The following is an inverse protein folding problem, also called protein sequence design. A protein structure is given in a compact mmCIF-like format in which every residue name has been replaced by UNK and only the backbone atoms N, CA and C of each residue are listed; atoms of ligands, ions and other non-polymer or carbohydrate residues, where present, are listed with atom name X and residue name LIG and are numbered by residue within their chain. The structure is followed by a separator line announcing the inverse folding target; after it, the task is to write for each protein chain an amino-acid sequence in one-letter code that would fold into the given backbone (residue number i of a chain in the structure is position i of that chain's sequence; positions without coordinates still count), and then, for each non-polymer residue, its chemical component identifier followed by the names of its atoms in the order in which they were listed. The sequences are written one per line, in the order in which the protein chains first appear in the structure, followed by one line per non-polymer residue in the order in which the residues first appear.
data_IF_175060014713
#
_entry.id   IF_175060014713
#
_cell.length_a   1.000
_cell.length_b   1.000
_cell.length_c   1.000
_cell.angle_alpha   90.00
_cell.angle_beta   90.00
_cell.angle_gamma   90.00
#
_symmetry.space_group_name_H-M   'P 1'
#
loop_
_entity.id
_entity.type
_entity.pdbx_description
1 polymer ?
#
# COMPACT_ATOMS: atom_id res chain seq x y z
N UNK A 1 -7.70 -22.76 -44.02
CA UNK A 1 -9.40 -22.28 -44.38
C UNK A 1 -10.90 -22.98 -44.09
N UNK A 2 -11.13 -22.69 -43.21
CA UNK A 2 -12.58 -23.05 -42.56
C UNK A 2 -12.85 -21.32 -42.53
N UNK A 3 -14.76 -21.92 -42.84
CA UNK A 3 -15.81 -20.60 -42.98
C UNK A 3 -16.21 -20.50 -41.94
N UNK A 4 -16.47 -18.90 -41.13
CA UNK A 4 -17.13 -18.65 -40.00
C UNK A 4 -18.31 -18.71 -40.55
N UNK A 5 -19.79 -19.10 -39.68
CA UNK A 5 -21.03 -18.99 -40.19
C UNK A 5 -21.41 -18.13 -38.74
N UNK A 6 -22.04 -17.24 -39.47
CA UNK A 6 -22.71 -15.67 -38.77
C UNK A 6 -24.03 -16.28 -38.69
N UNK A 7 -24.42 -16.25 -37.25
CA UNK A 7 -25.63 -16.64 -36.66
C UNK A 7 -26.70 -15.09 -36.39
N UNK A 8 -27.58 -14.75 -37.04
CA UNK A 8 -28.27 -13.79 -36.89
C UNK A 8 -29.25 -13.65 -35.82
N UNK A 9 -29.62 -12.47 -35.16
CA UNK A 9 -30.25 -12.29 -33.42
C UNK A 9 -32.28 -13.27 -34.04
N UNK A 10 -32.47 -13.73 -32.79
CA UNK A 10 -34.04 -13.71 -33.06
C UNK A 10 -35.05 -12.82 -32.04
N UNK A 11 -35.76 -12.56 -32.08
CA UNK A 11 -36.76 -11.48 -31.74
C UNK A 11 -37.46 -12.25 -30.07
N UNK A 12 -37.08 -10.89 -29.49
CA UNK A 12 -37.95 -11.69 -28.67
C UNK A 12 -39.52 -11.01 -28.43
N UNK A 13 -40.23 -11.48 -27.93
CA UNK A 13 -41.86 -11.27 -27.89
C UNK A 13 -42.36 -11.35 -26.73
N UNK A 14 -42.55 -9.96 -26.52
CA UNK A 14 -42.91 -9.50 -25.14
C UNK A 14 -44.82 -9.53 -25.00
N UNK A 15 -44.82 -10.26 -23.78
CA UNK A 15 -46.37 -10.80 -23.39
C UNK A 15 -46.59 -9.76 -22.39
N UNK A 16 -47.67 -9.27 -22.16
CA UNK A 16 -48.46 -7.79 -21.35
C UNK A 16 -49.47 -8.86 -20.88
N UNK A 17 -49.59 -9.11 -19.61
CA UNK A 17 -50.62 -9.41 -18.91
C UNK A 17 -51.08 -8.34 -17.99
N UNK A 18 -52.09 -7.65 -18.21
CA UNK A 18 -52.71 -6.91 -17.38
C UNK A 18 -53.68 -7.81 -16.35
N UNK A 19 -52.98 -7.02 -15.02
CA UNK A 19 -53.64 -7.88 -13.40
C UNK A 19 -54.21 -6.80 -13.41
N UNK A 20 -56.29 -7.34 -12.80
CA UNK A 20 -56.82 -6.01 -12.17
C UNK A 20 -56.27 -5.86 -10.79
N UNK A 21 -56.15 -4.53 -10.16
CA UNK A 21 -56.14 -4.69 -8.72
C UNK A 21 -57.78 -4.33 -8.55
N UNK A 22 -57.95 -4.66 -7.17
CA UNK A 22 -59.20 -4.01 -6.62
C UNK A 22 -58.77 -3.57 -5.56
N UNK A 23 -59.85 -2.17 -5.71
CA UNK A 23 -60.08 -1.60 -4.79
C UNK A 23 -60.67 -1.61 -3.04
N UNK A 24 -60.03 -2.27 -2.35
CA UNK A 24 -60.79 -1.56 -0.86
C UNK A 24 -60.16 -0.57 0.01
N UNK A 25 -60.90 0.43 0.04
CA UNK A 25 -60.51 2.07 1.09
C UNK A 25 -60.85 1.26 2.61
N UNK A 26 -59.37 1.11 2.82
CA UNK A 26 -59.77 1.20 4.55
C UNK A 26 -58.81 2.20 5.07
N UNK A 27 -59.59 3.29 5.85
CA UNK A 27 -58.60 4.14 6.37
C UNK A 27 -57.52 3.58 7.67
N UNK A 28 -56.60 4.20 7.31
CA UNK A 28 -55.33 3.52 8.42
C UNK A 28 -55.26 4.18 9.65
N UNK A 29 -55.18 3.80 10.77
CA UNK A 29 -55.19 4.04 12.41
C UNK A 29 -53.84 4.91 12.46
N UNK A 30 -54.18 5.75 13.24
CA UNK A 30 -53.53 7.26 13.47
C UNK A 30 -52.84 6.77 14.93
N UNK A 31 -51.30 6.91 14.70
CA UNK A 31 -50.51 6.82 15.49
C UNK A 31 -49.20 5.90 15.40
N UNK A 32 -48.47 5.90 14.70
CA UNK A 32 -46.89 5.20 14.15
C UNK A 32 -46.05 6.65 14.44
N UNK A 33 -45.23 6.92 15.70
CA UNK A 33 -44.10 7.78 15.34
C UNK A 33 -43.19 8.00 14.58
N UNK A 34 -42.91 8.57 13.63
CA UNK A 34 -42.10 8.04 12.51
C UNK A 34 -40.53 7.97 13.02
N UNK A 35 -40.20 7.13 12.58
CA UNK A 35 -38.60 7.06 13.17
C UNK A 35 -37.90 7.72 12.77
N UNK A 36 -37.32 8.21 13.92
CA UNK A 36 -36.46 9.29 14.25
C UNK A 36 -35.31 8.91 12.72
N UNK A 37 -35.26 10.14 11.94
CA UNK A 37 -33.93 10.10 11.21
C UNK A 37 -32.90 10.24 11.91
N UNK A 38 -32.04 9.28 11.66
CA UNK A 38 -30.86 9.06 12.49
C UNK A 38 -29.60 10.06 11.67
N UNK A 39 -29.83 11.30 12.41
CA UNK A 39 -28.35 12.14 12.00
C UNK A 39 -27.62 11.53 10.62
N UNK A 40 -27.75 12.13 9.74
CA UNK A 40 -26.22 11.22 9.32
C UNK A 40 -24.69 11.66 9.97
N UNK A 41 -23.82 10.89 9.79
CA UNK A 41 -22.80 11.13 9.89
C UNK A 41 -22.24 12.10 9.57
N UNK A 42 -21.30 13.08 10.20
CA UNK A 42 -19.86 14.13 9.53
C UNK A 42 -19.12 13.35 8.77
N UNK A 43 -18.67 13.75 7.98
CA UNK A 43 -17.55 13.14 6.83
C UNK A 43 -16.56 12.26 7.53
N UNK A 44 -15.91 13.73 8.72
CA UNK A 44 -14.36 13.07 9.41
C UNK A 44 -14.93 11.79 10.05
N UNK A 45 -16.33 12.14 11.18
CA UNK A 45 -17.16 10.49 11.28
C UNK A 45 -17.13 9.00 11.05
N UNK A 46 -17.43 9.69 9.14
CA UNK A 46 -17.21 8.58 8.47
C UNK A 46 -15.52 7.69 8.13
N UNK A 47 -15.31 8.98 8.13
CA UNK A 47 -13.68 8.59 7.93
C UNK A 47 -12.73 7.71 9.22
N UNK A 48 -13.41 7.98 10.41
CA UNK A 48 -13.12 7.95 11.51
C UNK A 48 -13.64 6.07 12.07
N UNK A 49 -15.03 5.63 11.51
CA UNK A 49 -15.87 4.91 11.42
C UNK A 49 -14.71 3.94 10.59
N UNK A 50 -14.73 3.70 9.59
CA UNK A 50 -13.51 3.37 8.68
C UNK A 50 -12.31 3.07 8.91
N UNK A 51 -11.46 3.89 9.87
CA UNK A 51 -10.82 3.77 10.59
C UNK A 51 -10.50 2.52 11.87
N UNK A 52 -11.62 2.69 12.48
CA UNK A 52 -11.82 1.63 13.26
C UNK A 52 -12.34 0.44 13.03
N UNK A 53 -13.21 0.03 11.62
CA UNK A 53 -13.48 -0.62 11.24
C UNK A 53 -12.27 -1.80 10.85
N UNK A 54 -11.05 -1.12 10.01
CA UNK A 54 -10.22 -1.65 9.47
C UNK A 54 -9.11 -1.53 10.57
N UNK A 55 -8.83 -1.15 11.47
CA UNK A 55 -8.08 -1.57 12.64
C UNK A 55 -8.69 -2.73 13.34
N UNK A 56 -10.10 -3.01 13.94
CA UNK A 56 -11.20 -3.95 13.94
C UNK A 56 -10.53 -5.27 12.86
N UNK A 57 -10.34 -5.35 11.92
CA UNK A 57 -10.41 -6.51 10.76
C UNK A 57 -8.87 -6.69 11.09
N UNK A 58 -7.88 -6.10 11.04
CA UNK A 58 -6.31 -6.10 11.66
C UNK A 58 -6.35 -7.24 13.02
N UNK A 59 -6.95 -6.28 13.90
CA UNK A 59 -6.75 -7.23 15.45
C UNK A 59 -7.33 -8.68 15.04
N UNK A 60 -8.63 -8.89 14.49
CA UNK A 60 -9.45 -10.26 14.21
C UNK A 60 -8.65 -11.05 13.69
N UNK A 61 -7.59 -10.98 12.26
CA UNK A 61 -7.08 -11.77 11.60
C UNK A 61 -5.83 -11.68 12.01
N UNK A 62 -5.19 -11.34 12.89
CA UNK A 62 -4.11 -11.90 13.64
C UNK A 62 -3.85 -13.19 13.90
N UNK A 63 -2.45 -13.26 13.35
CA UNK A 63 -2.37 -15.11 13.23
C UNK A 63 -1.72 -15.08 14.81
N UNK A 64 -2.04 -16.54 15.54
CA UNK A 64 -1.39 -16.65 16.96
C UNK A 64 0.05 -16.22 17.37
N UNK A 65 0.61 -16.29 16.47
CA UNK A 65 1.77 -15.85 16.28
C UNK A 65 2.23 -14.33 16.46
N UNK A 66 1.55 -13.40 16.13
CA UNK A 66 1.36 -11.83 16.31
C UNK A 66 1.09 -11.87 15.01
N UNK A 67 1.80 -12.35 13.76
CA UNK A 67 1.92 -12.20 12.66
C UNK A 67 0.01 -11.94 11.73
N UNK A 68 0.39 -11.06 10.38
CA UNK A 68 -0.20 -11.05 9.51
C UNK A 68 -0.31 -12.01 8.00
N UNK A 69 -1.28 -11.78 7.96
CA UNK A 69 -1.29 -12.67 6.27
C UNK A 69 -1.16 -14.60 6.51
N UNK A 70 -1.70 -15.23 5.70
CA UNK A 70 -1.43 -16.49 5.89
C UNK A 70 -1.19 -16.88 4.04
N UNK A 71 -0.88 -18.17 3.96
CA UNK A 71 -0.68 -18.56 2.73
C UNK A 71 -1.75 -19.21 2.49
N UNK A 72 -2.82 -19.12 2.83
CA UNK A 72 -4.69 -19.70 2.74
C UNK A 72 -5.52 -19.30 1.40
N UNK A 73 -5.90 -20.23 0.52
CA UNK A 73 -6.52 -19.97 -0.49
C UNK A 73 -5.37 -19.75 -1.61
N UNK A 74 -4.43 -20.35 -1.85
CA UNK A 74 -3.51 -19.86 -2.38
C UNK A 74 -3.57 -19.27 -4.58
N UNK A 75 -3.64 -18.33 -4.61
CA UNK A 75 -4.09 -17.82 -5.42
C UNK A 75 -3.06 -17.87 -7.31
N UNK A 76 -3.69 -17.63 -8.32
CA UNK A 76 -2.53 -17.94 -9.55
C UNK A 76 -1.34 -17.57 -9.34
N UNK A 77 -1.30 -16.37 -8.98
CA UNK A 77 -0.06 -15.34 -8.84
C UNK A 77 0.97 -16.06 -8.06
N UNK A 78 0.50 -16.85 -6.95
CA UNK A 78 1.74 -17.52 -5.99
C UNK A 78 2.08 -19.29 -6.57
N UNK A 79 2.03 -19.10 -7.75
CA UNK A 79 2.04 -20.63 -8.62
C UNK A 79 3.55 -20.59 -8.08
N UNK A 80 4.55 -19.86 -7.98
CA UNK A 80 6.33 -19.83 -8.22
C UNK A 80 6.40 -19.19 -6.61
N UNK A 81 5.87 -18.74 -5.87
CA UNK A 81 5.90 -18.16 -4.26
C UNK A 81 7.02 -19.76 -3.79
N UNK A 82 7.65 -19.36 -3.17
CA UNK A 82 8.63 -20.29 -2.19
C UNK A 82 8.11 -20.10 -0.97
N UNK A 83 8.81 -20.69 0.05
CA UNK A 83 8.71 -20.94 1.39
C UNK A 83 9.45 -19.72 2.22
N UNK A 84 10.03 -19.39 1.72
CA UNK A 84 10.37 -17.84 1.79
C UNK A 84 9.93 -16.58 1.23
N UNK A 85 9.39 -16.57 0.32
CA UNK A 85 8.43 -15.90 -0.25
C UNK A 85 7.34 -15.10 0.59
N UNK A 86 6.45 -16.45 1.55
CA UNK A 86 5.52 -16.21 2.05
C UNK A 86 6.27 -15.65 3.43
N UNK A 87 7.13 -16.36 3.58
CA UNK A 87 8.03 -15.58 5.00
C UNK A 87 8.31 -14.15 4.86
N UNK A 88 8.92 -13.83 3.64
CA UNK A 88 9.17 -12.57 3.46
C UNK A 88 7.67 -11.35 3.61
N UNK A 89 6.38 -12.24 2.52
CA UNK A 89 5.29 -11.35 2.74
C UNK A 89 4.57 -11.52 4.33
N UNK A 90 4.92 -12.71 4.93
CA UNK A 90 4.57 -12.23 6.30
C UNK A 90 5.01 -11.00 7.72
N UNK A 91 5.99 -11.23 7.03
CA UNK A 91 7.25 -10.51 7.70
C UNK A 91 6.93 -9.13 7.49
N UNK A 92 6.72 -9.03 6.19
CA UNK A 92 5.99 -7.10 5.75
C UNK A 92 4.74 -6.34 5.71
N UNK A 93 4.19 -7.53 5.49
CA UNK A 93 2.61 -7.57 6.13
C UNK A 93 2.40 -7.38 7.69
N UNK A 94 3.46 -8.21 8.39
CA UNK A 94 3.72 -7.96 10.32
C UNK A 94 4.06 -6.45 10.10
N UNK A 95 4.75 -5.86 9.66
CA UNK A 95 5.39 -4.80 9.98
C UNK A 95 4.20 -3.69 9.63
N UNK A 96 3.81 -3.69 8.37
CA UNK A 96 2.59 -2.66 8.09
C UNK A 96 1.47 -2.98 9.29
N UNK A 97 0.78 -3.84 9.70
CA UNK A 97 -0.23 -4.06 10.70
C UNK A 97 0.57 -3.79 11.91
N UNK A 98 1.67 -3.86 12.81
CA UNK A 98 2.03 -3.10 13.22
C UNK A 98 2.05 -1.54 13.64
N UNK A 99 2.52 -1.16 12.67
CA UNK A 99 2.32 0.31 12.00
C UNK A 99 0.83 0.89 12.06
N UNK A 100 0.13 -0.05 11.30
CA UNK A 100 -1.61 0.54 11.73
C UNK A 100 -1.89 0.50 13.30
N UNK A 101 -1.61 -0.47 13.86
CA UNK A 101 -2.00 -0.82 15.43
C UNK A 101 -1.39 0.24 16.11
N UNK A 102 -0.72 0.80 16.14
CA UNK A 102 0.56 1.96 16.37
C UNK A 102 0.13 3.32 16.40
N UNK A 103 -0.58 3.27 14.85
CA UNK A 103 -0.78 4.56 14.54
C UNK A 103 -2.39 5.24 14.53
N UNK A 104 -3.15 4.20 14.71
CA UNK A 104 -4.79 3.78 14.73
C UNK A 104 -5.40 2.99 15.50
N UNK A 105 -4.74 2.73 16.22
CA UNK A 105 -5.46 1.81 17.30
C UNK A 105 -5.88 2.65 18.24
N UNK A 106 -6.77 1.93 19.02
CA UNK A 106 -7.36 3.24 20.27
C UNK A 106 -7.93 2.30 21.39
N UNK A 107 -8.18 1.20 21.16
CA UNK A 107 -8.18 0.31 22.47
C UNK A 107 -7.32 -0.14 23.15
N UNK A 108 -7.56 -1.05 24.44
CA UNK A 108 -6.73 -1.96 25.08
C UNK A 108 -6.59 -3.22 24.31
N UNK A 109 -6.93 -3.80 23.53
CA UNK A 109 -7.24 -4.95 22.70
C UNK A 109 -5.96 -4.45 21.25
N UNK A 110 -6.21 -3.52 20.74
CA UNK A 110 -4.92 -2.57 19.60
C UNK A 110 -3.61 -2.73 20.39
N UNK A 111 -3.51 -2.49 21.52
CA UNK A 111 -2.33 -2.30 22.10
C UNK A 111 -1.67 -3.83 22.41
N UNK A 112 -2.89 -4.79 23.07
CA UNK A 112 -2.31 -6.03 23.15
C UNK A 112 -1.82 -6.76 21.64
N UNK A 113 -2.91 -6.05 20.49
CA UNK A 113 -2.25 -6.78 19.19
C UNK A 113 -1.00 -6.25 18.66
N UNK A 114 -0.98 -5.21 18.82
CA UNK A 114 0.66 -4.42 18.62
C UNK A 114 1.85 -5.13 19.38
N UNK A 115 1.40 -5.83 20.58
CA UNK A 115 2.26 -6.01 21.22
C UNK A 115 2.67 -7.76 20.57
N UNK A 116 1.47 -8.36 20.01
CA UNK A 116 1.73 -9.28 19.79
C UNK A 116 2.39 -9.48 18.06
N UNK A 117 2.30 -8.33 17.95
CA UNK A 117 2.97 -8.40 16.50
C UNK A 117 4.10 -7.94 16.36
N UNK A 118 4.61 -7.06 17.20
CA UNK A 118 6.48 -6.69 17.67
C UNK A 118 7.15 -8.20 18.29
N UNK A 119 6.42 -8.74 19.01
CA UNK A 119 7.22 -10.13 19.45
C UNK A 119 6.83 -11.64 17.97
N UNK A 120 5.88 -10.78 17.25
CA UNK A 120 5.82 -11.72 16.26
C UNK A 120 7.30 -11.49 14.63
N UNK A 121 7.39 -10.28 14.91
CA UNK A 121 8.45 -9.38 13.77
C UNK A 121 9.83 -9.68 15.04
N UNK A 122 10.19 -9.70 15.80
CA UNK A 122 11.19 -10.00 16.66
C UNK A 122 11.78 -11.66 16.89
N UNK A 123 10.77 -12.59 16.84
CA UNK A 123 10.71 -14.32 16.92
C UNK A 123 10.84 -14.85 15.61
N UNK A 124 10.42 -13.80 14.23
CA UNK A 124 10.34 -14.71 13.19
C UNK A 124 11.80 -14.55 12.53
N UNK A 125 12.54 -15.08 12.03
CA UNK A 125 13.79 -15.09 11.41
C UNK A 125 13.38 -14.06 10.18
N UNK A 126 14.23 -13.53 9.52
CA UNK A 126 14.61 -12.77 8.40
C UNK A 126 14.68 -13.88 7.33
N UNK A 127 13.59 -13.23 6.32
CA UNK A 127 13.39 -14.25 5.16
C UNK A 127 14.88 -13.99 4.34
N UNK A 128 15.17 -15.50 4.31
CA UNK A 128 16.57 -15.80 3.12
C UNK A 128 16.15 -15.66 1.94
N UNK A 129 17.17 -14.94 0.54
CA UNK A 129 17.41 -15.49 -0.56
C UNK A 129 18.50 -16.69 -0.70
N UNK A 130 18.00 -17.87 -1.03
CA UNK A 130 18.67 -19.17 -1.18
C UNK A 130 18.71 -19.24 -2.74
N UNK A 131 17.04 -19.10 -3.55
CA UNK A 131 17.29 -19.55 -4.87
C UNK A 131 16.39 -18.38 -5.67
N UNK A 132 16.49 -17.95 -7.08
CA UNK A 132 16.23 -17.34 -7.85
C UNK A 132 14.31 -17.24 -7.84
N UNK A 133 13.74 -18.48 -7.15
CA UNK A 133 12.35 -18.48 -6.50
C UNK A 133 11.92 -17.73 -5.41
N UNK A 134 12.59 -17.14 -4.90
CA UNK A 134 12.81 -16.53 -3.21
C UNK A 134 12.94 -15.07 -3.60
N UNK A 135 11.22 -14.55 -4.14
CA UNK A 135 11.00 -12.99 -4.81
C UNK A 135 10.80 -12.39 -3.44
N UNK A 136 10.16 -11.14 -3.37
CA UNK A 136 10.19 -9.90 -2.26
C UNK A 136 10.24 -10.00 -1.23
N UNK A 137 11.90 -10.61 -0.98
CA UNK A 137 12.42 -10.26 0.51
C UNK A 137 12.53 -9.21 0.74
N UNK A 138 12.97 -8.30 0.11
CA UNK A 138 12.94 -6.90 0.21
C UNK A 138 12.57 -6.21 1.08
N UNK A 139 10.35 -6.60 0.46
CA UNK A 139 9.84 -5.75 1.11
C UNK A 139 9.45 -6.29 2.67
N UNK A 140 10.11 -7.33 2.98
CA UNK A 140 10.70 -7.75 4.49
C UNK A 140 11.61 -6.86 5.32
N UNK A 141 12.28 -6.54 4.49
CA UNK A 141 13.05 -5.67 4.71
C UNK A 141 12.64 -3.87 4.89
N UNK A 142 12.39 -3.83 3.93
CA UNK A 142 11.39 -2.30 3.74
C UNK A 142 10.48 -2.21 4.63
N UNK A 143 9.50 -2.76 5.13
CA UNK A 143 8.82 -2.57 5.92
C UNK A 143 9.27 -3.18 7.43
N UNK A 144 9.92 -3.71 7.58
CA UNK A 144 10.40 -3.89 8.67
C UNK A 144 11.10 -2.90 9.56
N UNK A 145 12.30 -2.31 8.79
CA UNK A 145 12.88 -0.83 8.74
C UNK A 145 12.24 -0.04 9.38
N UNK A 146 11.05 0.31 8.17
CA UNK A 146 9.94 1.06 8.44
C UNK A 146 9.52 1.11 10.10
N UNK A 147 8.87 -0.16 10.34
CA UNK A 147 7.91 -0.57 11.32
C UNK A 147 8.82 -0.15 12.67
N UNK A 148 10.06 -0.92 12.68
CA UNK A 148 10.93 -0.45 13.94
C UNK A 148 11.25 0.42 14.10
N UNK A 149 11.27 1.78 12.64
CA UNK A 149 11.62 3.05 12.47
C UNK A 149 10.53 4.18 13.33
N UNK A 150 9.64 3.85 13.09
CA UNK A 150 8.40 4.55 13.32
C UNK A 150 7.56 3.87 15.10
N UNK A 151 7.95 2.73 15.43
CA UNK A 151 7.73 2.32 16.83
C UNK A 151 8.86 2.69 18.16
N UNK A 152 9.84 2.74 17.61
CA UNK A 152 11.08 3.29 18.88
C UNK A 152 10.99 4.60 18.94
N UNK A 153 10.33 5.47 18.36
CA UNK A 153 10.48 6.81 19.25
C UNK A 153 9.14 6.78 20.10
N UNK A 154 8.05 5.98 20.10
CA UNK A 154 6.61 6.09 20.70
C UNK A 154 6.90 5.80 22.43
N UNK A 155 6.21 6.58 22.98
CA UNK A 155 6.56 6.43 24.23
C UNK A 155 6.30 5.23 25.17
N UNK A 156 5.46 4.81 24.46
CA UNK A 156 5.41 3.06 24.94
C UNK A 156 6.33 2.07 25.12
N UNK A 157 7.42 2.46 24.10
CA UNK A 157 8.23 1.82 23.61
C UNK A 157 9.56 2.25 24.80
N UNK A 158 9.63 3.52 25.13
CA UNK A 158 11.00 4.36 25.85
C UNK A 158 11.50 3.07 26.83
N UNK A 159 10.72 2.26 28.03
CA UNK A 159 11.00 1.49 28.63
C UNK A 159 10.61 -0.13 28.60
N UNK A 160 10.29 0.07 27.05
CA UNK A 160 9.87 -1.33 26.87
C UNK A 160 11.07 -2.37 27.20
N UNK A 161 10.80 -3.54 27.73
CA UNK A 161 12.16 -4.59 27.90
C UNK A 161 12.67 -4.90 26.46
N UNK A 162 11.47 -5.24 25.43
CA UNK A 162 11.94 -5.37 24.06
C UNK A 162 12.34 -4.30 23.06
N UNK A 163 12.99 -2.82 23.66
CA UNK A 163 13.25 -1.51 23.04
C UNK A 163 14.77 -2.12 22.06
N UNK A 164 16.02 -2.83 23.14
CA UNK A 164 17.02 -3.07 22.17
C UNK A 164 17.31 -4.00 21.60
N UNK A 165 16.12 -5.33 21.49
CA UNK A 165 16.05 -6.45 20.60
C UNK A 165 15.12 -5.61 19.55
N UNK A 166 14.38 -4.21 19.65
CA UNK A 166 13.68 -4.11 18.05
C UNK A 166 14.75 -3.37 17.57
N UNK A 167 15.65 -2.40 18.06
CA UNK A 167 16.96 -1.65 17.36
C UNK A 167 18.01 -2.46 16.85
N UNK A 168 18.11 -3.59 17.31
CA UNK A 168 19.13 -4.81 17.18
C UNK A 168 18.53 -5.60 15.56
N UNK A 169 17.20 -5.28 15.88
CA UNK A 169 16.18 -6.47 14.84
C UNK A 169 16.26 -5.62 13.41
N UNK A 170 16.11 -4.07 13.54
CA UNK A 170 16.10 -3.28 12.76
C UNK A 170 17.45 -2.52 12.00
N UNK A 171 18.60 -2.95 12.85
CA UNK A 171 19.88 -2.98 12.16
C UNK A 171 20.19 -4.35 11.50
N UNK A 172 19.66 -5.18 11.95
CA UNK A 172 19.72 -6.78 10.86
C UNK A 172 19.16 -6.10 9.60
N UNK A 173 17.80 -5.58 9.72
CA UNK A 173 17.54 -5.17 8.28
C UNK A 173 17.73 -4.55 7.71
N UNK A 174 18.80 -3.36 8.16
CA UNK A 174 18.88 -2.22 7.75
C UNK A 174 20.58 -2.93 6.56
N UNK A 175 21.00 -3.56 7.19
CA UNK A 175 22.44 -4.67 6.83
C UNK A 175 22.18 -5.75 5.88
N UNK A 176 20.59 -6.48 5.58
CA UNK A 176 19.81 -6.81 5.07
C UNK A 176 20.49 -6.02 3.55
N UNK A 177 19.12 -4.95 3.50
CA UNK A 177 19.43 -3.87 2.64
C UNK A 177 20.51 -3.65 1.93
N UNK A 178 21.79 -3.32 2.83
CA UNK A 178 22.75 -2.99 2.13
C UNK A 178 23.37 -4.43 1.06
N UNK A 179 23.49 -5.45 1.70
CA UNK A 179 23.93 -6.67 1.18
C UNK A 179 23.19 -6.87 -0.10
N UNK A 180 22.12 -6.38 -0.19
CA UNK A 180 21.16 -6.69 -1.63
C UNK A 180 21.24 -5.49 -2.69
N UNK A 181 21.45 -4.28 -1.90
CA UNK A 181 21.86 -3.58 -3.23
C UNK A 181 22.43 -3.50 -4.45
N UNK A 182 21.86 -3.27 -5.18
CA UNK A 182 22.56 -3.82 -6.94
C UNK A 182 23.63 -2.77 -7.09
N UNK A 183 24.29 -3.38 -8.10
CA UNK A 183 25.28 -1.98 -8.56
C UNK A 183 24.59 -0.54 -9.18
N UNK A 184 23.98 0.11 -8.86
CA UNK A 184 22.68 0.89 -9.56
C UNK A 184 22.61 1.68 -8.64
N UNK A 185 22.18 1.25 -6.90
CA UNK A 185 22.18 1.80 -5.90
C UNK A 185 20.83 1.45 -5.47
N UNK A 186 19.96 0.35 -5.70
CA UNK A 186 18.68 0.37 -5.42
C UNK A 186 18.35 -0.55 -5.53
N UNK A 187 16.95 -1.41 -5.36
CA UNK A 187 16.54 -2.71 -5.10
C UNK A 187 15.54 -3.21 -5.99
N UNK A 188 15.14 -4.17 -6.03
CA UNK A 188 13.77 -4.53 -6.86
C UNK A 188 13.21 -5.97 -6.34
N UNK A 189 12.32 -6.35 -6.50
CA UNK A 189 11.81 -7.13 -5.61
C UNK A 189 11.82 -8.85 -5.90
N UNK A 190 12.52 -8.94 -7.08
CA UNK A 190 12.87 -10.08 -7.34
C UNK A 190 14.49 -9.93 -8.41
N UNK A 191 14.94 -10.64 -9.01
CA UNK A 191 15.90 -11.23 -9.82
C UNK A 191 16.35 -12.26 -10.50
N UNK A 192 16.12 -12.36 -11.50
CA UNK A 192 16.51 -13.64 -12.42
C UNK A 192 17.51 -13.88 -12.53
N UNK A 193 18.98 -13.59 -11.91
CA UNK A 193 20.09 -14.37 -11.32
C UNK A 193 19.96 -14.53 -9.59
N UNK A 194 19.61 -15.28 -8.81
CA UNK A 194 19.34 -15.62 -8.02
C UNK A 194 20.84 -16.18 -7.13
N UNK A 195 21.92 -16.26 -7.64
CA UNK A 195 23.21 -16.74 -7.13
C UNK A 195 24.27 -15.39 -7.94
N UNK A 196 23.64 -14.60 -8.44
CA UNK A 196 24.28 -12.72 -8.72
C UNK A 196 24.43 -12.20 -6.91
N UNK A 197 25.35 -11.96 -6.29
CA UNK A 197 25.62 -11.29 -5.60
C UNK A 197 26.15 -9.87 -5.52
N UNK A 198 26.12 -8.74 -5.55
CA UNK A 198 24.82 -8.26 -5.68
C UNK A 198 24.07 -8.13 -7.26
N UNK A 199 22.42 -8.47 -6.75
CA UNK A 199 21.51 -8.43 -7.87
C UNK A 199 22.01 -7.17 -8.75
N UNK A 200 21.49 -7.29 -10.22
CA UNK A 200 21.86 -6.44 -11.24
C UNK A 200 20.24 -5.88 -11.55
N UNK A 201 18.95 -6.11 -11.31
CA UNK A 201 18.00 -5.68 -11.32
C UNK A 201 17.53 -4.87 -10.60
N UNK A 202 17.06 -3.51 -10.76
CA UNK A 202 16.48 -2.44 -9.78
C UNK A 202 14.97 -1.96 -10.58
N UNK A 203 14.50 -1.56 -9.53
CA UNK A 203 13.45 -0.75 -9.60
C UNK A 203 13.03 0.30 -9.05
N UNK A 204 12.34 1.85 -9.80
CA UNK A 204 11.89 3.10 -9.11
C UNK A 204 11.40 2.95 -7.27
N UNK A 205 10.09 2.21 -7.95
CA UNK A 205 9.39 2.35 -6.82
C UNK A 205 9.62 1.84 -5.16
N UNK A 206 10.59 0.06 -5.55
CA UNK A 206 10.89 -0.25 -4.42
C UNK A 206 12.43 0.07 -3.74
N UNK A 207 12.91 1.02 -4.56
CA UNK A 207 14.02 1.66 -4.15
C UNK A 207 13.87 3.33 -2.98
N UNK A 208 12.40 3.93 -4.22
CA UNK A 208 12.05 4.68 -3.42
C UNK A 208 11.23 4.70 -1.66
N UNK A 209 10.52 3.28 -1.74
CA UNK A 209 10.25 2.96 -0.18
C UNK A 209 11.31 2.37 0.47
N UNK A 210 12.14 2.09 0.41
CA UNK A 210 13.60 1.38 0.85
C UNK A 210 13.84 3.21 1.29
N UNK A 211 14.29 3.97 0.51
CA UNK A 211 15.04 5.13 0.90
C UNK A 211 14.14 5.78 2.01
N UNK A 212 12.67 5.73 1.91
CA UNK A 212 11.87 6.38 2.62
C UNK A 212 12.20 5.79 4.42
N UNK A 213 12.55 4.38 4.42
CA UNK A 213 12.34 3.34 5.25
C UNK A 213 13.51 4.00 5.92
N UNK A 214 14.78 3.76 5.24
CA UNK A 214 16.17 4.47 6.38
C UNK A 214 15.94 5.80 6.63
N UNK A 215 15.31 6.57 5.21
CA UNK A 215 15.16 7.77 6.03
C UNK A 215 14.34 7.91 7.49
N UNK A 216 13.49 7.41 7.35
CA UNK A 216 13.02 7.26 8.39
C UNK A 216 13.38 6.53 10.00
N UNK A 217 14.68 5.28 9.67
CA UNK A 217 15.82 4.89 10.39
C UNK A 217 16.71 5.58 10.97
N UNK A 218 17.17 6.51 9.80
CA UNK A 218 17.91 7.83 10.60
C UNK A 218 17.01 9.12 11.29
N UNK A 219 16.12 9.55 11.31
CA UNK A 219 15.45 9.76 12.29
C UNK A 219 14.85 8.95 13.47
N UNK A 220 14.64 7.81 13.43
CA UNK A 220 14.41 7.09 14.80
C UNK A 220 16.54 6.71 15.68
N UNK A 221 17.05 7.20 15.00
CA UNK A 221 18.30 7.37 15.67
C UNK A 221 19.29 6.09 15.03
N UNK A 222 18.67 5.47 14.28
CA UNK A 222 19.28 4.21 13.58
C UNK A 222 20.41 4.37 13.22
N UNK A 223 21.02 3.74 12.75
CA UNK A 223 22.35 4.20 12.17
C UNK A 223 22.28 3.37 10.83
N UNK A 224 22.62 4.00 9.74
CA UNK A 224 22.19 3.69 8.23
C UNK A 224 23.84 4.79 7.39
N UNK A 225 24.23 3.45 6.21
CA UNK A 225 25.37 3.88 5.83
C UNK A 225 25.19 5.17 4.37
N UNK A 226 25.79 6.50 4.76
CA UNK A 226 25.59 7.74 4.04
C UNK A 226 25.40 7.39 2.58
N UNK A 227 26.40 6.38 1.94
CA UNK A 227 27.06 6.28 0.79
C UNK A 227 25.35 4.96 0.53
N UNK A 228 25.35 4.44 1.21
CA UNK A 228 23.86 2.98 0.72
C UNK A 228 22.72 4.21 0.37
N UNK A 229 22.23 5.33 1.13
CA UNK A 229 21.56 6.08 1.10
C UNK A 229 21.34 7.15 -0.13
N UNK A 230 22.92 7.52 -0.30
CA UNK A 230 22.80 8.75 -1.16
C UNK A 230 23.18 7.76 -2.34
N UNK A 231 23.65 6.64 -2.90
CA UNK A 231 23.07 5.60 -4.02
C UNK A 231 21.92 5.43 -4.42
N UNK A 232 21.05 5.33 -3.12
CA UNK A 232 19.77 5.10 -3.46
C UNK A 232 18.58 5.74 -3.61
N UNK A 233 18.88 6.94 -3.28
CA UNK A 233 18.80 8.55 -3.51
C UNK A 233 18.99 9.03 -5.16
N UNK A 234 19.84 8.69 -5.44
CA UNK A 234 20.66 8.79 -7.16
C UNK A 234 19.62 7.77 -7.90
N UNK A 235 19.90 6.69 -7.61
CA UNK A 235 19.42 6.21 -8.27
C UNK A 235 17.53 6.34 -8.42
N UNK A 236 16.85 6.84 -7.42
CA UNK A 236 15.41 7.20 -7.67
C UNK A 236 15.07 8.43 -8.39
N UNK A 237 16.20 9.45 -8.20
CA UNK A 237 16.49 10.61 -9.40
C UNK A 237 16.87 10.19 -10.48
N UNK A 238 17.65 9.28 -11.21
CA UNK A 238 17.81 9.38 -12.15
C UNK A 238 16.67 8.44 -13.16
N UNK A 239 15.67 7.92 -11.98
CA UNK A 239 14.07 7.15 -12.72
C UNK A 239 13.25 8.20 -13.03
N UNK A 240 13.45 9.49 -12.29
CA UNK A 240 12.58 10.77 -13.23
C UNK A 240 12.67 11.31 -14.25
N UNK A 241 11.41 10.97 -14.82
CA UNK A 241 11.38 11.72 -15.91
C UNK A 241 11.00 13.12 -15.96
N UNK A 242 11.38 14.02 -17.28
CA UNK A 242 10.43 15.00 -17.14
C UNK A 242 9.80 15.22 -17.28
N UNK A 243 8.59 14.50 -17.19
CA UNK A 243 7.12 14.33 -17.37
C UNK A 243 6.21 14.56 -15.25
N UNK A 244 7.47 14.29 -14.68
CA UNK A 244 7.24 13.55 -13.45
C UNK A 244 7.00 12.45 -13.18
N UNK A 245 6.85 11.50 -13.83
CA UNK A 245 6.70 10.57 -13.83
C UNK A 245 8.18 9.46 -13.70
N UNK A 246 8.10 8.11 -13.49
CA UNK A 246 9.31 7.12 -13.10
C UNK A 246 9.24 6.26 -13.90
N UNK A 247 10.35 5.59 -14.16
CA UNK A 247 10.04 4.64 -15.30
C UNK A 247 10.17 3.21 -13.94
N UNK A 248 9.76 2.48 -14.43
CA UNK A 248 9.42 0.59 -13.43
C UNK A 248 10.87 0.31 -13.11
N UNK A 249 11.31 0.08 -14.46
CA UNK A 249 12.82 -0.50 -14.11
C UNK A 249 14.27 0.81 -14.07
N UNK A 250 15.05 0.56 -13.60
CA UNK A 250 16.39 1.58 -13.31
C UNK A 250 17.33 0.84 -14.17
N UNK A 251 17.92 1.82 -14.88
CA UNK A 251 19.21 1.00 -16.02
C UNK A 251 19.94 2.29 -15.97
N UNK A 252 21.46 1.79 -16.21
CA UNK A 252 22.26 2.65 -16.72
C UNK A 252 22.09 3.68 -17.67
N UNK A 253 21.08 3.05 -18.81
CA UNK A 253 21.21 4.17 -19.92
C UNK A 253 19.55 3.87 -19.98
N UNK A 254 19.10 5.25 -19.86
CA UNK A 254 17.40 5.21 -20.36
C UNK A 254 17.45 4.71 -21.61
N UNK A 255 16.39 3.78 -21.93
CA UNK A 255 15.95 3.20 -22.99
C UNK A 255 14.66 4.59 -24.22
N UNK A 256 15.26 5.03 -24.82
CA UNK A 256 13.77 5.64 -24.97
C UNK A 256 12.50 4.73 -25.18
N UNK A 257 13.17 3.70 -25.67
CA UNK A 257 11.93 2.48 -25.52
C UNK A 257 10.60 1.87 -24.79
N UNK A 258 11.82 2.63 -22.76
CA UNK A 258 10.85 2.62 -21.80
C UNK A 258 10.07 3.58 -21.80
N UNK A 259 9.90 4.66 -22.52
CA UNK A 259 9.00 5.67 -22.58
C UNK A 259 7.27 5.42 -22.75
N UNK A 260 7.11 4.39 -23.02
CA UNK A 260 5.70 3.93 -23.69
C UNK A 260 5.17 3.22 -22.65
N UNK A 261 3.76 3.44 -22.25
CA UNK A 261 2.95 2.96 -21.70
C UNK A 261 3.11 2.80 -20.17
N UNK A 262 3.86 1.95 -19.14
CA UNK A 262 4.16 1.90 -17.93
C UNK A 262 5.05 3.08 -17.29
N UNK A 263 5.79 3.61 -17.96
CA UNK A 263 6.50 5.22 -17.65
C UNK A 263 6.07 6.13 -18.09
N UNK A 264 4.78 5.95 -18.63
CA UNK A 264 3.89 7.15 -18.93
C UNK A 264 3.00 7.44 -17.43
N UNK A 265 2.62 8.83 -17.64
CA UNK A 265 2.08 8.99 -16.26
C UNK A 265 1.14 8.81 -15.75
N UNK A 266 0.29 8.18 -16.79
CA UNK A 266 -0.91 6.81 -15.95
C UNK A 266 -0.51 5.72 -15.44
N UNK A 267 0.73 4.95 -16.50
CA UNK A 267 1.26 4.04 -15.79
C UNK A 267 1.87 3.92 -14.70
N UNK A 268 2.14 5.48 -13.94
CA UNK A 268 3.56 5.86 -13.02
C UNK A 268 2.54 6.22 -11.99
N UNK A 269 1.63 6.21 -11.66
CA UNK A 269 0.70 7.19 -10.41
C UNK A 269 1.11 6.76 -9.44
N UNK A 270 1.07 5.89 -8.78
CA UNK A 270 1.63 5.16 -7.49
C UNK A 270 3.43 5.65 -7.14
N UNK A 271 4.02 5.45 -8.43
CA UNK A 271 5.37 5.71 -8.39
C UNK A 271 5.71 6.98 -8.11
N UNK A 272 5.37 7.91 -9.18
CA UNK A 272 5.05 9.07 -9.05
C UNK A 272 5.14 9.41 -7.27
N UNK A 273 4.03 9.18 -6.69
CA UNK A 273 4.15 9.64 -5.28
C UNK A 273 5.08 9.05 -4.36
N UNK A 274 5.56 7.97 -4.08
CA UNK A 274 6.62 7.06 -3.86
C UNK A 274 7.88 7.63 -3.95
N UNK A 275 8.05 8.05 -5.13
CA UNK A 275 9.57 8.52 -5.66
C UNK A 275 9.64 10.37 -5.19
N UNK A 276 8.39 11.08 -5.45
CA UNK A 276 8.48 12.43 -4.81
C UNK A 276 8.84 12.53 -3.47
N UNK A 277 7.78 11.76 -2.70
CA UNK A 277 7.98 11.67 -0.85
C UNK A 277 9.74 11.41 -0.62
N UNK A 278 10.29 10.26 -1.57
CA UNK A 278 11.50 9.64 -1.02
C UNK A 278 13.04 11.46 -1.86
N UNK A 279 12.61 11.88 -2.93
CA UNK A 279 13.35 12.64 -3.41
C UNK A 279 13.36 13.84 -2.34
N UNK A 280 11.78 14.39 -2.03
CA UNK A 280 12.01 15.24 -1.46
C UNK A 280 12.25 15.45 0.54
N UNK A 281 12.04 14.43 0.69
CA UNK A 281 12.76 14.26 2.30
C UNK A 281 13.95 13.81 1.89
N UNK A 282 14.81 12.87 1.10
CA UNK A 282 16.11 13.16 0.85
C UNK A 282 16.69 14.64 0.14
N UNK A 283 16.05 15.04 0.13
CA UNK A 283 16.40 16.70 -0.22
C UNK A 283 17.40 16.99 -1.97
N UNK A 284 16.62 16.27 -2.61
CA UNK A 284 16.91 16.21 -3.66
C UNK A 284 16.08 17.04 -4.81
N UNK A 285 15.09 17.06 -4.47
CA UNK A 285 13.88 17.58 -4.86
C UNK A 285 13.22 18.67 -4.04
N UNK A 286 12.60 20.05 -4.56
CA UNK A 286 11.79 20.73 -3.83
C UNK A 286 10.66 20.12 -3.57
N UNK A 287 9.83 19.94 -2.67
CA UNK A 287 8.33 19.99 -2.14
C UNK A 287 7.77 20.45 -3.16
N UNK A 288 7.77 21.65 -4.14
CA UNK A 288 6.65 22.08 -5.04
C UNK A 288 6.32 21.11 -5.76
N UNK A 289 7.06 19.93 -6.36
CA UNK A 289 7.09 18.80 -7.36
C UNK A 289 5.76 17.88 -6.78
N UNK A 290 5.48 17.93 -5.16
CA UNK A 290 4.52 17.45 -4.90
C UNK A 290 2.70 17.03 -5.48
N UNK A 291 2.84 18.68 -5.25
CA UNK A 291 1.78 19.09 -5.87
C UNK A 291 1.02 18.70 -7.23
N UNK A 292 2.04 18.64 -8.40
CA UNK A 292 1.85 18.22 -9.28
C UNK A 292 1.90 16.55 -9.66
N UNK A 293 2.18 16.38 -8.77
CA UNK A 293 2.18 14.38 -8.70
C UNK A 293 0.65 14.16 -7.90
N UNK A 294 0.30 15.14 -7.09
CA UNK A 294 -1.17 14.72 -6.60
C UNK A 294 -1.94 15.07 -7.58
N UNK A 295 -2.17 16.40 -8.61
CA UNK A 295 -2.65 16.48 -9.07
C UNK A 295 -3.38 15.28 -10.26
N UNK A 296 -2.19 14.72 -10.85
CA UNK A 296 -1.73 13.65 -11.59
C UNK A 296 -2.55 12.45 -11.00
N UNK A 297 -2.03 12.51 -10.17
CA UNK A 297 -2.87 11.03 -9.19
C UNK A 297 -4.73 11.17 -9.65
N UNK A 298 -4.88 12.13 -9.06
CA UNK A 298 -6.12 12.00 -9.03
C UNK A 298 -7.29 12.33 -10.34
N UNK A 299 -6.35 13.22 -11.53
CA UNK A 299 -6.92 13.73 -12.61
C UNK A 299 -7.16 12.07 -13.54
N UNK A 300 -5.68 11.32 -13.34
CA UNK A 300 -5.91 10.05 -13.72
C UNK A 300 -6.31 8.79 -13.04
N UNK A 301 -6.46 8.98 -11.87
CA UNK A 301 -6.74 7.34 -10.33
C UNK A 301 -7.93 7.25 -11.21
N UNK A 302 -8.33 6.80 -12.30
CA UNK A 302 -9.20 5.70 -13.38
C UNK A 302 -8.35 4.52 -13.77
N UNK A 303 -7.10 4.75 -13.96
CA UNK A 303 -6.36 3.67 -14.57
C UNK A 303 -5.56 2.84 -13.38
N UNK A 304 -5.75 3.40 -11.94
CA UNK A 304 -5.33 2.74 -11.07
C UNK A 304 -6.57 1.64 -10.58
N UNK A 305 -7.86 2.76 -10.48
CA UNK A 305 -8.94 2.26 -9.92
C UNK A 305 -9.46 0.74 -11.35
N UNK A 306 -9.48 0.80 -12.59
CA UNK A 306 -9.51 -0.13 -13.42
C UNK A 306 -8.75 -1.14 -13.39
N UNK A 307 -7.16 -1.37 -13.22
CA UNK A 307 -6.54 -2.39 -12.53
C UNK A 307 -6.93 -3.42 -11.36
N UNK A 308 -7.10 -2.42 -10.26
CA UNK A 308 -7.54 -2.79 -9.28
C UNK A 308 -8.48 -4.35 -8.88
N UNK A 309 -8.00 -5.38 -8.52
CA UNK A 309 -8.48 -6.66 -8.40
C UNK A 309 -8.55 -7.92 -9.49
N UNK A 310 -7.65 -7.12 -10.64
CA UNK A 310 -7.38 -7.83 -11.55
C UNK A 310 -5.91 -9.04 -11.19
N UNK A 311 -6.50 -10.31 -11.79
CA UNK A 311 -5.88 -10.98 -11.35
C UNK A 311 -4.48 -11.26 -11.59
N UNK A 312 -4.25 -10.60 -12.69
CA UNK A 312 -2.69 -10.81 -13.54
C UNK A 312 -2.67 -9.25 -13.88
N UNK A 313 -1.33 -9.24 -13.08
CA UNK A 313 -0.66 -7.61 -13.59
C UNK A 313 -0.48 -7.16 -14.82
N UNK A 314 0.14 -5.69 -15.03
CA UNK A 314 0.52 -5.36 -16.08
C UNK A 314 -0.57 -5.81 -17.32
N UNK A 315 -1.61 -6.13 -17.81
CA UNK A 315 -2.72 -6.44 -18.60
C UNK A 315 -3.78 -5.66 -19.61
N UNK A 316 -3.35 -4.00 -18.70
CA UNK A 316 -3.97 -2.89 -18.97
C UNK A 316 -3.00 -1.95 -20.46
N UNK A 317 -3.31 -1.27 -20.93
CA UNK A 317 -2.54 -0.70 -21.95
C UNK A 317 -1.21 0.30 -21.45
N UNK A 318 -1.76 1.08 -20.08
CA UNK A 318 -0.31 1.25 -18.87
C UNK A 318 0.10 0.72 -18.16
N UNK A 319 -0.51 -0.70 -18.72
CA UNK A 319 0.83 -2.35 -17.81
C UNK A 319 0.49 -1.70 -15.98
N UNK A 320 -0.76 -0.82 -15.99
CA UNK A 320 -0.88 -0.79 -14.45
C UNK A 320 -0.85 -1.77 -13.53
N UNK A 321 -0.61 -2.45 -12.87
CA UNK A 321 -0.25 -3.57 -11.75
C UNK A 321 -1.49 -3.01 -10.72
N UNK A 322 -2.54 -4.74 -9.83
CA UNK A 322 -3.47 -3.79 -9.44
C UNK A 322 -3.06 -3.57 -7.59
N UNK A 323 -1.52 -4.14 -7.46
CA UNK A 323 -0.63 -3.66 -6.44
C UNK A 323 -0.33 -2.09 -5.91
N UNK A 324 -0.40 -1.66 -7.25
CA UNK A 324 -0.09 -0.14 -7.17
C UNK A 324 -1.19 0.68 -6.71
N UNK A 325 -2.57 -0.22 -6.44
CA UNK A 325 -3.56 0.85 -5.94
C UNK A 325 -3.27 1.40 -4.22
N UNK A 326 -3.25 0.46 -3.73
CA UNK A 326 -3.58 1.07 -2.06
C UNK A 326 -1.53 1.95 -1.75
N UNK A 327 -0.87 0.88 -2.65
CA UNK A 327 0.23 1.23 -2.61
C UNK A 327 0.79 2.64 -2.60
N UNK A 328 -0.12 3.05 -3.62
CA UNK A 328 0.21 4.69 -4.33
C UNK A 328 -0.80 5.49 -3.21
N UNK A 329 -2.28 5.13 -2.69
CA UNK A 329 -3.34 6.18 -1.53
C UNK A 329 -2.14 6.50 -0.32
N UNK A 330 -1.33 5.14 -0.12
CA UNK A 330 -0.26 5.38 1.26
C UNK A 330 0.71 6.05 1.06
N UNK A 331 1.23 6.36 -0.28
CA UNK A 331 2.48 7.09 -0.79
C UNK A 331 1.66 8.50 -1.14
N UNK A 332 0.49 8.38 -1.40
CA UNK A 332 -0.16 9.62 -1.39
C UNK A 332 -0.28 10.66 -0.20
N UNK A 333 -0.67 9.89 0.70
CA UNK A 333 -0.97 10.21 2.03
C UNK A 333 0.25 10.67 2.65
N UNK A 334 1.47 10.04 2.06
CA UNK A 334 2.63 10.96 3.07
C UNK A 334 3.24 12.15 1.95
N UNK A 335 2.64 12.20 0.46
CA UNK A 335 2.71 13.26 -0.66
C UNK A 335 2.15 14.68 0.02
N UNK A 336 0.85 14.02 0.73
CA UNK A 336 -0.12 15.29 1.13
C UNK A 336 1.00 16.17 2.30
N UNK A 337 1.57 15.10 3.13
CA UNK A 337 2.27 16.03 4.21
C UNK A 337 3.13 16.62 4.24
N UNK A 338 3.61 16.70 2.77
CA UNK A 338 4.85 17.37 2.26
C UNK A 338 4.29 18.97 1.92
N UNK A 339 2.59 18.82 1.21
CA UNK A 339 2.46 20.35 0.81
C UNK A 339 2.53 21.38 2.04
N UNK A 340 2.45 22.75 1.78
CA UNK A 340 1.97 23.27 3.12
C UNK A 340 0.37 23.31 3.65
N UNK A 341 0.18 23.73 5.05
CA UNK A 341 -0.25 23.33 5.68
C UNK A 341 -1.76 23.66 5.09
N UNK A 342 -2.08 24.79 4.18
CA UNK A 342 -3.36 25.48 3.46
C UNK A 342 -3.91 24.47 2.63
N UNK A 343 -2.99 23.76 1.31
CA UNK A 343 -3.09 23.27 0.54
C UNK A 343 -3.70 21.44 0.68
N UNK A 344 -3.33 21.33 2.13
CA UNK A 344 -3.74 19.68 2.01
C UNK A 344 -4.73 19.04 1.98
N UNK A 345 -5.89 20.30 3.05
CA UNK A 345 -7.39 19.07 2.69
C UNK A 345 -8.11 18.83 1.25
N UNK A 346 -7.88 20.02 0.17
CA UNK A 346 -8.83 19.13 -0.80
C UNK A 346 -8.10 18.26 -1.11
N UNK A 347 -6.85 17.48 -0.89
CA UNK A 347 -6.23 16.75 -2.23
C UNK A 347 -6.62 15.32 -0.47
N UNK A 348 -6.36 15.62 0.43
CA UNK A 348 -6.97 14.62 2.04
C UNK A 348 -8.39 14.45 1.36
N UNK A 349 -9.37 14.87 1.71
CA UNK A 349 -10.77 15.16 1.15
C UNK A 349 -10.70 13.33 0.48
N UNK A 350 -10.03 14.25 -1.36
CA UNK A 350 -10.03 13.32 -2.02
C UNK A 350 -9.40 12.50 -1.89
N UNK A 351 -8.74 12.21 -1.00
CA UNK A 351 -8.05 10.41 -0.87
C UNK A 351 -8.84 10.04 -0.10
N UNK A 352 -9.47 10.20 1.31
CA UNK A 352 -10.45 9.42 2.20
C UNK A 352 -11.82 9.18 0.89
N UNK A 353 -12.21 9.98 0.28
CA UNK A 353 -13.46 9.63 -0.64
C UNK A 353 -12.86 8.46 -1.57
N UNK A 354 -11.70 8.32 -1.89
CA UNK A 354 -11.38 7.48 -2.55
C UNK A 354 -11.16 6.00 -2.16
N UNK A 355 -10.56 5.95 -1.10
CA UNK A 355 -10.88 4.68 -0.08
C UNK A 355 -11.95 4.36 0.65
N UNK A 356 -12.98 5.03 1.36
CA UNK A 356 -14.30 4.99 1.59
C UNK A 356 -15.32 4.23 0.54
N UNK A 357 -14.86 4.43 -0.94
CA UNK A 357 -15.70 3.76 -1.68
C UNK A 357 -14.85 2.46 -2.15
N UNK A 358 -14.38 1.75 -1.28
CA UNK A 358 -13.75 0.55 -1.65
C UNK A 358 -13.32 -0.34 -0.45
N UNK A 359 -13.66 0.37 0.89
CA UNK A 359 -13.95 -0.97 1.87
C UNK A 359 -15.03 -1.74 2.41
N UNK A 360 -14.27 -3.09 2.41
CA UNK A 360 -15.40 -3.81 2.12
C UNK A 360 -16.26 -4.13 3.72
N UNK A 361 -17.14 -4.84 3.66
CA UNK A 361 -18.00 -4.64 4.71
C UNK A 361 -17.58 -5.15 6.50
N UNK A 362 -16.47 -5.98 5.86
CA UNK A 362 -16.23 -6.61 7.01
C UNK A 362 -14.71 -5.52 7.86
N UNK A 363 -14.82 -4.52 7.25
CA UNK A 363 -13.60 -3.48 7.19
C UNK A 363 -12.63 -3.57 7.05
N UNK A 364 -12.40 -4.50 5.51
CA UNK A 364 -11.11 -4.80 4.99
C UNK A 364 -10.78 -4.19 3.72
N UNK A 365 -9.38 -3.82 3.23
CA UNK A 365 -9.16 -2.92 2.22
C UNK A 365 -8.31 -4.19 1.15
N UNK A 366 -8.16 -3.93 -0.02
CA UNK A 366 -7.89 -5.04 -0.81
C UNK A 366 -7.51 -4.65 -2.65
N UNK A 367 -6.64 -5.15 -2.76
CA UNK A 367 -6.32 -4.76 -3.96
C UNK A 367 -5.87 -5.54 -5.41
N UNK A 368 -5.05 -6.68 -4.82
CA UNK A 368 -4.68 -7.83 -5.61
C UNK A 368 -4.63 -9.23 -4.99
N UNK A 369 -4.85 -10.19 -5.86
CA UNK A 369 -4.73 -11.38 -5.57
C UNK A 369 -3.82 -11.84 -4.96
N UNK A 370 -3.11 -11.86 -4.05
CA UNK A 370 -2.36 -12.64 -3.08
C UNK A 370 -2.99 -13.20 -1.95
N UNK A 371 -3.44 -14.52 -1.87
CA UNK A 371 -4.04 -15.27 -0.39
C UNK A 371 -4.22 -14.15 0.35
N UNK A 372 -4.05 -14.37 1.74
CA UNK A 372 -4.69 -13.73 2.46
C UNK A 372 -4.24 -11.98 3.03
N UNK A 373 -2.68 -12.25 2.72
CA UNK A 373 -1.72 -11.22 2.43
C UNK A 373 -2.24 -9.35 2.02
N UNK A 374 -3.10 -9.86 0.69
CA UNK A 374 -3.24 -8.64 0.16
C UNK A 374 -4.34 -8.22 1.18
N UNK A 375 -5.21 -8.61 1.86
CA UNK A 375 -6.27 -8.14 2.80
C UNK A 375 -5.72 -7.58 3.72
N UNK A 376 -4.40 -8.16 4.22
CA UNK A 376 -3.34 -7.61 5.43
C UNK A 376 -3.25 -6.17 4.97
N UNK A 377 -2.22 -6.29 4.02
CA UNK A 377 -1.07 -5.06 3.65
C UNK A 377 -2.35 -4.00 3.13
N UNK A 378 -2.98 -4.38 2.31
CA UNK A 378 -3.94 -3.83 2.12
C UNK A 378 -4.82 -2.49 3.44
N UNK A 379 -5.27 -3.54 4.23
CA UNK A 379 -6.06 -2.58 4.93
C UNK A 379 -5.36 -1.91 5.68
N UNK A 380 -3.88 -2.42 6.04
CA UNK A 380 -3.05 -1.63 6.85
C UNK A 380 -2.46 -0.02 6.16
N UNK A 381 -2.21 -0.38 4.70
CA UNK A 381 -2.29 1.15 3.73
C UNK A 381 -3.11 1.97 4.06
N UNK A 382 -4.60 1.30 4.02
CA UNK A 382 -5.77 2.13 3.66
C UNK A 382 -5.67 3.05 5.44
N UNK A 383 -5.88 1.96 6.29
CA UNK A 383 -5.85 2.80 7.61
C UNK A 383 -4.92 3.99 8.08
N UNK A 384 -3.61 3.43 7.61
CA UNK A 384 -2.47 4.60 8.02
C UNK A 384 -2.78 5.82 6.85
N UNK A 385 -3.34 5.72 5.61
CA UNK A 385 -3.91 6.87 4.65
C UNK A 385 -4.90 7.20 5.07
N UNK A 386 -5.92 6.63 5.83
CA UNK A 386 -6.68 7.80 6.16
C UNK A 386 -6.76 8.35 7.49
N UNK A 387 -5.92 8.01 8.28
CA UNK A 387 -5.56 8.26 9.78
C UNK A 387 -4.25 10.02 9.74
N UNK A 388 -3.66 9.24 8.37
CA UNK A 388 -2.49 10.39 7.88
C UNK A 388 -3.49 11.90 7.72
N UNK A 389 -4.13 11.72 6.41
CA UNK A 389 -4.98 12.25 5.99
C UNK A 389 -5.88 12.98 6.93
N UNK A 390 -6.74 12.53 7.75
CA UNK A 390 -7.33 13.11 8.76
C UNK A 390 -6.22 13.97 9.77
N UNK A 391 -5.33 13.58 10.06
CA UNK A 391 -4.90 14.64 10.95
C UNK A 391 -4.23 15.78 10.00
N UNK A 392 -4.15 15.47 8.83
CA UNK A 392 -4.00 16.92 7.79
C UNK A 392 -5.23 17.91 7.44
N UNK A 393 -6.33 17.38 7.80
CA UNK A 393 -7.66 18.29 7.79
C UNK A 393 -7.97 18.77 9.09
N UNK A 394 -7.78 18.23 10.32
CA UNK A 394 -7.57 18.70 11.85
C UNK A 394 -7.05 19.45 12.28
N UNK A 395 -5.68 20.03 11.05
CA UNK A 395 -5.11 21.04 11.51
C UNK A 395 -5.62 22.32 11.31
N UNK A 396 -6.80 22.86 11.14
CA UNK A 396 -7.93 23.67 10.86
C UNK A 396 -8.99 23.91 11.91
#
# INVERSE_FOLDING_TARGET
MIPLRILAPGAALACATALAVPQDAGAPPAGDAAPAVAKAKSFDATVADAIAKGVAYLRATQEQDGSFGAPRNVMFNESFATLHTYEAWTYATTGLGAMALAECGTTAADEVALDKAVDGLLQRPLPKRVSEWDTDNVWAYVYGVQAFARLLPLERFAKDPRRPAMAARATELIAALERWQTPFGGWAYYDTDATTIPPVWTTSFTTAAAVIGLLDAEKAGLKVDPRMLNKALACVAHARLPTGAFTYNVSAVSSPEHLEFIDQVKGSLGRIQVGNVALVRGGLLDAKVVKPGLEQFFEHHRFLAVARKKPIPHESWYAVAAYFFLFGHYYASEAIELLPTDQRAPFAKQLQQKLLEIQEDDGAFWDFHISEYTRAYGTAFAVLALQRTRRATASH
#
